data_IF_168982573695
#
_entry.id   IF_168982573695
#
_cell.length_a   1.000
_cell.length_b   1.000
_cell.length_c   1.000
_cell.angle_alpha   90.00
_cell.angle_beta   90.00
_cell.angle_gamma   90.00
#
_symmetry.space_group_name_H-M   'P 1'
#
loop_
_entity.id
_entity.type
_entity.pdbx_description
1 polymer ?
#
# COMPACT_ATOMS: atom_id res chain seq x y z
N UNK A 1 -0.37 -21.39 -4.84
CA UNK A 1 0.59 -20.98 -3.47
C UNK A 1 1.43 -19.24 -4.30
N UNK A 2 1.69 -19.08 -4.13
CA UNK A 2 2.82 -17.52 -4.41
C UNK A 2 4.34 -18.17 -4.32
N UNK A 3 4.81 -17.86 -5.62
CA UNK A 3 6.14 -18.18 -5.70
C UNK A 3 7.28 -17.62 -4.75
N UNK A 4 8.26 -18.15 -3.71
CA UNK A 4 9.07 -17.79 -3.21
C UNK A 4 8.78 -18.83 -2.25
N UNK A 5 9.77 -18.72 -0.81
CA UNK A 5 9.95 -19.55 -0.06
C UNK A 5 10.02 -18.28 1.65
N UNK A 6 10.13 -16.92 1.14
CA UNK A 6 10.22 -16.19 2.76
C UNK A 6 8.98 -15.19 2.70
N UNK A 7 8.18 -16.02 2.47
CA UNK A 7 6.70 -14.75 2.73
C UNK A 7 6.49 -14.70 4.23
N UNK A 8 5.75 -13.45 4.44
CA UNK A 8 5.55 -13.15 5.60
C UNK A 8 4.70 -12.95 6.71
N UNK A 9 3.90 -11.61 5.25
CA UNK A 9 2.77 -10.93 5.88
C UNK A 9 2.14 -11.03 4.77
N UNK A 10 0.98 -12.20 4.30
CA UNK A 10 0.29 -12.34 3.00
C UNK A 10 -1.32 -11.16 3.76
N UNK A 11 -1.63 -10.58 2.69
CA UNK A 11 -2.63 -9.76 2.54
C UNK A 11 -3.65 -9.93 1.12
N UNK A 12 -4.90 -9.67 1.04
CA UNK A 12 -5.48 -9.67 0.53
C UNK A 12 -6.93 -9.22 0.65
N UNK A 13 -7.28 -8.27 -0.59
CA UNK A 13 -8.31 -7.50 -0.71
C UNK A 13 -9.23 -7.62 -1.61
N UNK A 14 -10.01 -8.93 -1.86
CA UNK A 14 -10.28 -9.21 -3.47
C UNK A 14 -9.91 -9.17 -4.53
N UNK A 15 -10.12 -7.93 -4.76
CA UNK A 15 -9.40 -7.75 -6.20
C UNK A 15 -7.99 -7.51 -6.51
N UNK A 16 -7.15 -7.09 -5.12
CA UNK A 16 -5.49 -7.21 -5.38
C UNK A 16 -4.83 -8.04 -3.92
N UNK A 17 -3.95 -8.50 -4.05
CA UNK A 17 -3.17 -9.13 -2.90
C UNK A 17 -1.82 -8.75 -2.91
N UNK A 18 -0.96 -8.79 -1.72
CA UNK A 18 0.37 -8.32 -1.35
C UNK A 18 0.91 -9.05 -0.17
N UNK A 19 1.99 -8.81 -0.31
CA UNK A 19 2.79 -10.21 0.85
C UNK A 19 3.94 -9.04 1.06
N UNK A 20 5.15 -8.85 2.18
CA UNK A 20 5.88 -8.55 2.65
C UNK A 20 6.84 -9.84 3.23
N UNK A 21 8.16 -10.29 2.32
CA UNK A 21 9.13 -10.91 2.87
C UNK A 21 9.63 -10.87 3.58
N UNK A 22 10.31 -11.87 4.26
CA UNK A 22 11.60 -11.86 5.29
C UNK A 22 12.54 -10.82 5.21
N UNK A 23 12.99 -10.59 4.03
CA UNK A 23 14.06 -9.43 3.84
C UNK A 23 13.63 -7.96 3.44
N UNK A 24 12.69 -7.77 3.83
CA UNK A 24 11.74 -6.03 4.26
C UNK A 24 10.95 -5.69 2.19
N UNK A 25 11.46 -6.99 1.40
CA UNK A 25 10.54 -6.64 0.10
C UNK A 25 9.08 -6.66 0.39
N UNK A 26 8.56 -5.75 -0.48
CA UNK A 26 6.69 -5.96 -0.57
C UNK A 26 6.38 -6.11 -2.04
N UNK A 27 6.04 -7.32 -2.10
CA UNK A 27 5.22 -7.59 -3.39
C UNK A 27 3.59 -7.70 -3.40
N UNK A 28 3.34 -7.11 -4.77
CA UNK A 28 2.21 -7.26 -5.17
C UNK A 28 1.53 -7.14 -6.39
N UNK A 29 0.22 -7.52 -6.31
CA UNK A 29 -0.40 -7.66 -7.70
C UNK A 29 -1.85 -8.06 -7.76
N UNK A 30 -2.46 -8.24 -9.17
CA UNK A 30 -3.94 -8.30 -9.06
C UNK A 30 -4.20 -7.43 -9.96
N UNK A 31 -5.49 -6.55 -9.45
CA UNK A 31 -5.85 -5.47 -9.89
C UNK A 31 -5.28 -4.19 -10.00
N UNK A 32 -5.41 -3.18 -10.98
CA UNK A 32 -4.58 -1.62 -11.07
C UNK A 32 -5.23 -0.76 -11.21
N UNK A 33 -6.80 -0.92 -11.60
CA UNK A 33 -6.91 0.23 -12.56
C UNK A 33 -7.12 1.55 -11.66
N UNK A 34 -7.01 1.39 -9.97
CA UNK A 34 -7.06 2.88 -9.57
C UNK A 34 -5.29 3.15 -9.32
N UNK A 35 -4.79 2.33 -9.36
CA UNK A 35 -2.58 2.77 -9.28
C UNK A 35 -2.73 1.76 -7.98
N UNK A 36 -3.81 0.84 -7.47
CA UNK A 36 -3.40 0.31 -6.03
C UNK A 36 -2.52 -0.74 -6.38
N UNK A 37 -1.70 -0.46 -7.27
CA UNK A 37 -0.26 -1.78 -6.61
C UNK A 37 0.64 -0.60 -6.99
N UNK A 38 0.57 0.31 -6.85
CA UNK A 38 1.79 1.06 -6.54
C UNK A 38 2.68 1.09 -7.53
N UNK A 39 2.55 0.47 -8.62
CA UNK A 39 3.90 0.26 -9.56
C UNK A 39 4.12 1.42 -10.87
N UNK A 40 3.59 2.74 -10.13
CA UNK A 40 3.33 3.85 -11.56
C UNK A 40 2.98 3.70 -12.28
N UNK A 41 1.62 2.74 -12.24
CA UNK A 41 1.13 2.57 -13.70
C UNK A 41 0.04 1.74 -13.30
N UNK A 42 -1.20 1.89 -13.88
CA UNK A 42 -2.51 1.23 -14.14
C UNK A 42 -2.94 -0.33 -14.68
N UNK A 43 -1.74 -0.75 -15.03
CA UNK A 43 -1.87 -2.53 -15.33
C UNK A 43 -1.87 -2.99 -14.33
N UNK A 44 -2.89 -4.09 -15.16
CA UNK A 44 -2.74 -4.92 -13.95
C UNK A 44 -1.55 -6.67 -14.07
N UNK A 45 -1.21 -6.69 -13.40
CA UNK A 45 0.03 -7.62 -13.45
C UNK A 45 -0.91 -9.26 -12.08
N UNK A 46 -0.50 -10.43 -13.29
CA UNK A 46 -1.13 -11.75 -12.72
C UNK A 46 -0.24 -12.16 -11.42
N UNK A 47 1.17 -11.80 -11.76
CA UNK A 47 2.12 -12.22 -10.94
C UNK A 47 2.60 -11.27 -10.03
N UNK A 48 3.38 -11.93 -9.07
CA UNK A 48 4.04 -10.88 -8.12
C UNK A 48 5.16 -9.67 -8.45
N UNK A 49 4.84 -8.57 -8.19
CA UNK A 49 5.76 -7.60 -8.58
C UNK A 49 5.99 -6.48 -7.54
N UNK A 50 7.75 -6.47 -7.31
CA UNK A 50 8.05 -5.75 -6.23
C UNK A 50 7.71 -4.19 -5.86
N UNK A 51 7.31 -3.58 -5.23
CA UNK A 51 7.60 -2.37 -5.29
C UNK A 51 8.81 -2.24 -4.37
N UNK A 52 9.12 -0.64 -5.23
CA UNK A 52 10.59 -0.41 -4.36
C UNK A 52 10.84 -0.14 -2.86
N UNK A 53 11.82 -0.61 -2.41
CA UNK A 53 12.60 -0.72 -0.72
C UNK A 53 12.44 -1.84 -0.30
N UNK A 54 13.30 -1.69 0.67
CA UNK A 54 13.54 -2.90 1.56
C UNK A 54 13.34 -3.13 3.02
N UNK A 55 12.33 -2.02 3.30
CA UNK A 55 12.92 -1.77 4.79
C UNK A 55 11.25 -1.33 5.24
N UNK A 56 10.20 -2.86 4.28
CA UNK A 56 8.64 -2.34 4.52
C UNK A 56 8.64 -3.50 5.72
N UNK A 57 8.08 -3.07 6.55
CA UNK A 57 7.63 -3.88 8.28
C UNK A 57 6.10 -4.12 8.31
N UNK A 58 4.73 -3.46 7.71
CA UNK A 58 3.46 -4.15 7.77
C UNK A 58 2.66 -2.94 6.24
N UNK A 59 1.47 -4.32 5.99
CA UNK A 59 0.76 -3.49 5.01
C UNK A 59 -0.54 -4.29 5.24
N UNK A 60 -1.47 -3.15 4.76
CA UNK A 60 -2.74 -3.29 5.07
C UNK A 60 -3.73 -3.06 3.07
N UNK A 61 -4.18 -3.66 3.05
CA UNK A 61 -4.90 -3.71 1.77
C UNK A 61 -6.60 -3.33 1.49
N UNK A 62 -6.90 -2.91 0.62
CA UNK A 62 -8.65 -2.88 0.88
C UNK A 62 -8.47 -2.24 -1.01
N UNK A 63 -9.71 -2.53 -1.47
CA UNK A 63 -10.66 -3.10 -2.71
C UNK A 63 -9.22 -2.28 -3.84
N UNK A 64 -9.34 -0.82 -3.63
CA UNK A 64 -9.21 0.25 -4.64
C UNK A 64 -7.31 0.92 -3.92
N UNK A 65 -7.21 1.17 -2.64
CA UNK A 65 -6.14 1.50 -2.64
C UNK A 65 -5.64 0.76 -1.06
N UNK A 66 -3.78 0.98 -0.97
CA UNK A 66 -3.47 0.40 -0.20
C UNK A 66 -2.28 1.53 0.90
N UNK A 67 -2.08 0.62 2.11
CA UNK A 67 -0.86 1.70 2.88
C UNK A 67 0.43 0.41 3.34
N UNK A 68 1.32 0.84 3.64
CA UNK A 68 2.26 0.15 4.69
C UNK A 68 2.94 1.50 5.20
N UNK A 69 3.87 0.73 6.41
CA UNK A 69 4.48 1.10 7.18
C UNK A 69 5.94 0.51 6.89
N UNK A 70 7.11 1.74 6.92
CA UNK A 70 8.32 1.17 6.89
C UNK A 70 8.62 0.54 8.38
N UNK A 71 10.04 0.57 8.45
CA UNK A 71 10.68 0.08 9.93
C UNK A 71 11.00 1.52 10.69
N UNK A 72 11.38 2.56 9.75
CA UNK A 72 11.96 3.83 10.13
C UNK A 72 10.67 4.63 10.62
N UNK A 73 9.58 3.88 10.63
CA UNK A 73 8.03 5.00 11.21
C UNK A 73 7.62 5.44 10.11
N UNK A 74 8.39 5.57 8.94
CA UNK A 74 7.05 5.99 7.94
C UNK A 74 5.89 5.61 7.13
N UNK A 75 4.89 5.81 6.99
CA UNK A 75 4.15 5.51 6.28
C UNK A 75 3.45 5.86 5.40
N UNK A 76 3.00 5.09 4.33
CA UNK A 76 3.17 5.26 3.21
C UNK A 76 1.29 4.41 2.45
N UNK A 77 1.07 5.51 1.24
CA UNK A 77 -0.46 5.46 1.00
C UNK A 77 -0.37 5.40 -0.90
N UNK A 78 -1.16 4.55 -1.11
CA UNK A 78 -1.66 4.75 -2.84
C UNK A 78 -2.44 3.95 -3.51
N UNK A 79 -2.95 4.06 -4.44
CA UNK A 79 -4.50 4.14 -5.09
C UNK A 79 -5.38 5.32 -5.10
N UNK A 80 -6.82 4.95 -5.12
CA UNK A 80 -7.90 5.66 -4.88
C UNK A 80 -7.41 6.75 -3.71
N UNK A 81 -7.95 7.79 -4.08
CA UNK A 81 -7.73 8.99 -3.04
C UNK A 81 -9.10 9.48 -2.66
N UNK A 82 -10.59 8.93 -2.96
CA UNK A 82 -11.83 9.71 -2.89
C UNK A 82 -11.74 9.86 -1.28
N UNK A 83 -12.47 10.87 -0.58
CA UNK A 83 -12.52 11.16 0.49
C UNK A 83 -11.40 11.89 1.20
N UNK A 84 -10.23 12.02 0.52
CA UNK A 84 -8.82 12.31 0.75
C UNK A 84 -8.29 11.69 1.68
N UNK A 85 -8.46 10.13 1.82
CA UNK A 85 -8.25 9.10 2.79
C UNK A 85 -6.33 8.73 2.75
N UNK A 86 -6.04 9.09 1.89
CA UNK A 86 -4.64 8.87 1.79
C UNK A 86 -3.69 10.34 2.56
N UNK A 87 -4.38 11.01 3.46
CA UNK A 87 -3.08 12.29 3.75
C UNK A 87 -2.80 13.02 3.50
N UNK A 88 -2.85 13.59 2.01
CA UNK A 88 -2.28 14.71 1.13
C UNK A 88 -2.25 15.45 1.15
N UNK A 89 -3.63 15.86 1.92
CA UNK A 89 -4.03 17.26 2.10
C UNK A 89 -4.69 17.96 0.07
N UNK A 90 -5.21 16.64 -0.67
CA UNK A 90 -5.92 16.54 -1.52
C UNK A 90 -6.71 16.14 -1.37
N UNK A 91 -7.93 16.51 -1.81
CA UNK A 91 -9.22 15.61 -2.84
C UNK A 91 -9.27 14.52 -3.88
N UNK A 92 -10.28 13.97 -4.49
CA UNK A 92 -9.80 13.31 -5.39
C UNK A 92 -10.19 14.49 -7.20
N UNK A 93 -10.40 15.87 -6.58
CA UNK A 93 -10.92 17.23 -7.41
C UNK A 93 -9.88 17.42 -7.69
N UNK A 94 -8.49 17.04 -6.86
CA UNK A 94 -7.48 17.29 -7.14
C UNK A 94 -6.21 16.66 -7.91
N UNK A 95 -6.02 15.57 -6.98
CA UNK A 95 -5.65 13.97 -7.17
C UNK A 95 -6.57 13.04 -6.78
N UNK A 96 -6.77 12.20 -8.13
CA UNK A 96 -8.17 11.17 -7.57
C UNK A 96 -7.46 9.62 -7.29
N UNK A 97 -6.15 9.13 -7.53
CA UNK A 97 -5.40 8.58 -7.31
C UNK A 97 -4.18 9.11 -7.26
N UNK A 98 -3.13 8.21 -6.61
CA UNK A 98 -1.57 8.06 -6.68
C UNK A 98 -1.39 6.19 -7.15
N UNK A 99 -0.64 6.76 -8.30
CA UNK A 99 -0.21 4.84 -8.48
C UNK A 99 1.09 4.76 -8.14
N UNK A 100 1.67 5.72 -7.69
CA UNK A 100 3.24 5.47 -6.53
C UNK A 100 2.87 5.51 -5.12
N UNK A 101 3.53 4.69 -4.17
CA UNK A 101 3.85 5.12 -3.26
C UNK A 101 3.88 6.99 -2.58
N UNK A 102 2.78 7.62 -1.68
CA UNK A 102 2.85 8.60 -1.56
C UNK A 102 3.21 8.63 0.11
N UNK A 103 4.34 9.00 0.92
CA UNK A 103 4.43 9.49 2.36
C UNK A 103 3.21 10.37 3.11
N UNK A 104 3.00 9.65 4.13
CA UNK A 104 1.76 10.40 4.60
C UNK A 104 3.02 11.18 5.68
N UNK A 105 2.39 12.61 5.71
CA UNK A 105 2.91 13.65 6.63
C UNK A 105 3.50 12.73 8.12
N UNK A 106 4.40 12.78 8.69
CA UNK A 106 4.91 12.42 10.09
C UNK A 106 5.83 10.83 10.48
N UNK A 107 6.63 10.85 11.10
CA UNK A 107 7.59 9.79 11.09
C UNK A 107 6.74 8.96 12.82
N UNK A 108 7.39 7.86 12.97
CA UNK A 108 7.04 7.42 14.35
C UNK A 108 5.61 6.93 13.99
N UNK A 109 4.95 6.42 13.47
CA UNK A 109 3.71 5.45 13.04
C UNK A 109 4.41 4.35 13.39
N UNK A 110 3.76 3.68 14.22
CA UNK A 110 3.59 2.33 14.94
C UNK A 110 2.78 1.24 14.30
N UNK A 111 1.31 1.49 13.97
CA UNK A 111 0.32 0.35 13.25
C UNK A 111 -0.51 1.47 12.81
N UNK A 112 -1.09 0.57 11.88
CA UNK A 112 -2.46 1.22 10.91
C UNK A 112 -3.21 0.42 10.73
N UNK A 113 -4.66 0.99 10.38
CA UNK A 113 -5.66 -0.01 10.01
C UNK A 113 -6.34 1.16 8.86
N UNK A 114 -7.11 0.28 7.69
CA UNK A 114 -7.57 0.78 7.05
C UNK A 114 -9.02 0.36 6.46
N UNK A 115 -9.87 1.36 5.90
CA UNK A 115 -11.19 0.85 5.54
C UNK A 115 -11.50 1.16 4.53
N UNK A 116 -12.28 0.91 3.67
CA UNK A 116 -12.71 1.15 2.46
C UNK A 116 -12.68 2.78 1.84
N UNK A 117 -12.61 3.89 3.33
CA UNK A 117 -13.25 5.36 2.85
C UNK A 117 -11.88 6.07 3.68
N UNK A 118 -11.26 5.12 4.48
CA UNK A 118 -11.11 5.96 6.13
C UNK A 118 -9.62 5.05 6.47
N UNK A 119 -8.39 5.99 7.04
CA UNK A 119 -7.46 5.33 7.45
C UNK A 119 -6.84 5.70 8.83
N UNK A 120 -6.48 5.43 10.08
CA UNK A 120 -6.20 5.17 11.01
C UNK A 120 -5.19 5.24 11.26
N UNK A 121 -3.84 5.69 11.65
CA UNK A 121 -2.69 5.33 12.13
C UNK A 121 -2.21 5.74 13.77
N UNK A 122 -1.48 4.90 14.55
CA UNK A 122 -1.23 4.85 15.91
C UNK A 122 0.24 5.17 15.86
N UNK A 123 0.68 6.50 16.74
CA UNK A 123 1.70 6.62 17.07
C UNK A 123 2.22 5.92 19.00
N UNK A 124 3.50 5.67 19.07
CA UNK A 124 3.87 5.25 20.22
C UNK A 124 3.54 6.15 21.49
#
# INVERSE_FOLDING_TARGET
>A
QVPGTTWSIPRNAGYHSGAIKTDGTLWIWGRNNEGQLGLNSTIHYSSPVQIPGTTWSSLDLVDEWAMALKTDGTWWGWGNNSYGKLGQNQGPSQIARYSSPVQIPGTTWEKLAIGNHYAIALKP
#
